data_IF_989432503916
#
_entry.id   IF_989432503916
#
_cell.length_a   1.000
_cell.length_b   1.000
_cell.length_c   1.000
_cell.angle_alpha   90.00
_cell.angle_beta   90.00
_cell.angle_gamma   90.00
#
_symmetry.space_group_name_H-M   'P 1'
#
loop_
_entity.id
_entity.type
_entity.pdbx_description
1 polymer ?
#
# COMPACT_ATOMS: atom_id res chain seq x y z
N UNK A 1 20.50 43.66 -32.83
CA UNK A 1 20.19 43.16 -31.84
C UNK A 1 19.48 41.88 -31.60
N UNK A 2 20.51 41.15 -32.84
CA UNK A 2 19.84 39.84 -32.76
C UNK A 2 20.54 38.56 -31.66
N UNK A 3 21.67 38.64 -31.54
CA UNK A 3 22.68 38.70 -30.92
C UNK A 3 22.11 38.01 -29.40
N UNK A 4 21.30 39.05 -28.83
CA UNK A 4 21.09 38.59 -27.51
C UNK A 4 19.74 38.24 -27.49
N UNK A 5 19.12 37.84 -28.39
CA UNK A 5 18.05 37.61 -28.23
C UNK A 5 17.96 35.60 -28.17
N UNK A 6 19.34 35.18 -28.99
CA UNK A 6 19.65 33.86 -29.17
C UNK A 6 20.11 33.15 -27.70
N UNK A 7 21.30 34.24 -26.85
CA UNK A 7 21.11 34.10 -25.71
C UNK A 7 20.55 33.37 -24.44
N UNK A 8 19.55 34.53 -24.56
CA UNK A 8 17.98 34.32 -23.77
C UNK A 8 17.52 33.15 -23.83
N UNK A 9 16.75 32.56 -24.82
CA UNK A 9 16.35 31.35 -25.39
C UNK A 9 17.22 29.94 -25.32
N UNK A 10 18.92 30.21 -25.65
CA UNK A 10 19.58 28.96 -24.84
C UNK A 10 19.76 29.23 -23.43
N UNK A 11 20.10 30.05 -22.35
CA UNK A 11 19.51 29.83 -21.04
C UNK A 11 18.39 29.74 -20.97
N UNK A 12 17.10 29.84 -21.56
CA UNK A 12 16.13 29.20 -21.19
C UNK A 12 15.64 27.98 -21.47
N UNK A 13 16.32 27.26 -22.34
CA UNK A 13 15.93 25.88 -23.04
C UNK A 13 16.72 25.05 -21.80
N UNK A 14 18.70 25.52 -21.43
CA UNK A 14 18.92 24.79 -20.83
C UNK A 14 18.88 25.01 -19.65
N UNK A 15 18.13 25.92 -18.82
CA UNK A 15 17.08 25.78 -17.64
C UNK A 15 15.86 25.18 -17.33
N UNK A 16 15.02 24.61 -18.71
CA UNK A 16 14.04 23.96 -18.84
C UNK A 16 14.52 22.43 -18.91
N UNK A 17 15.47 22.20 -19.24
CA UNK A 17 16.31 20.26 -19.34
C UNK A 17 16.33 20.20 -17.73
N UNK A 18 17.21 20.96 -17.17
CA UNK A 18 17.96 21.18 -16.35
C UNK A 18 16.36 20.99 -15.19
N UNK A 19 15.24 21.32 -15.21
CA UNK A 19 14.24 21.16 -13.87
C UNK A 19 13.45 19.82 -14.82
N UNK A 20 13.59 19.57 -15.65
CA UNK A 20 12.73 18.21 -16.50
C UNK A 20 13.75 16.39 -15.93
N UNK A 21 15.00 16.87 -15.48
CA UNK A 21 15.79 15.87 -15.21
C UNK A 21 15.62 15.53 -13.64
N UNK A 22 15.33 15.64 -12.83
CA UNK A 22 15.12 16.13 -11.27
C UNK A 22 13.92 14.89 -10.72
N UNK A 23 13.02 14.77 -11.36
CA UNK A 23 11.63 14.62 -10.86
C UNK A 23 11.31 12.93 -10.50
N UNK A 24 12.01 11.83 -10.42
CA UNK A 24 11.82 10.64 -10.32
C UNK A 24 12.69 10.04 -9.47
N UNK A 25 12.71 10.05 -8.37
CA UNK A 25 13.23 9.72 -7.34
C UNK A 25 12.40 8.09 -6.72
N UNK A 26 13.36 7.18 -6.74
CA UNK A 26 12.76 5.93 -6.29
C UNK A 26 13.11 5.50 -5.05
N UNK A 27 11.35 5.49 -4.28
CA UNK A 27 10.63 5.56 -3.57
C UNK A 27 11.17 4.36 -2.52
N UNK A 28 11.85 4.16 -1.89
CA UNK A 28 11.91 2.81 -0.70
C UNK A 28 10.97 2.87 0.74
N UNK A 29 10.26 1.98 0.60
CA UNK A 29 9.40 1.79 1.67
C UNK A 29 9.74 0.07 2.50
N UNK A 30 9.95 0.56 4.00
CA UNK A 30 10.34 -0.70 4.77
C UNK A 30 8.95 -0.61 6.30
N UNK A 31 8.46 -2.08 5.96
CA UNK A 31 7.81 -2.12 7.05
C UNK A 31 7.83 -3.11 7.95
N UNK A 32 7.45 -3.36 8.95
CA UNK A 32 7.79 -4.70 9.60
C UNK A 32 8.98 -5.02 10.70
N UNK A 33 9.42 -5.84 11.17
CA UNK A 33 10.44 -6.53 11.95
C UNK A 33 11.73 -6.80 11.42
N UNK A 34 12.51 -6.02 11.34
CA UNK A 34 13.85 -6.75 10.24
C UNK A 34 14.72 -7.36 11.51
N UNK A 35 14.37 -8.15 11.29
CA UNK A 35 15.62 -9.72 12.90
C UNK A 35 16.67 -9.37 12.01
N UNK A 36 17.51 -8.92 13.12
CA UNK A 36 19.06 -9.51 12.65
C UNK A 36 19.54 -10.85 12.26
N UNK A 37 19.74 -11.13 11.33
CA UNK A 37 20.20 -12.65 10.75
C UNK A 37 21.64 -13.43 11.40
N UNK A 38 22.28 -12.61 12.42
CA UNK A 38 22.81 -13.39 13.57
C UNK A 38 22.03 -14.03 14.58
N UNK A 39 21.16 -13.07 15.13
CA UNK A 39 20.04 -13.21 16.32
C UNK A 39 18.93 -14.53 15.84
N UNK A 40 18.93 -14.19 14.40
CA UNK A 40 17.54 -15.55 14.11
C UNK A 40 18.83 -16.68 13.94
N UNK A 41 19.74 -17.02 13.54
CA UNK A 41 20.84 -17.98 12.94
C UNK A 41 20.71 -18.49 14.73
N UNK A 42 20.96 -18.00 15.85
CA UNK A 42 21.39 -18.12 17.37
C UNK A 42 20.18 -18.38 18.21
N UNK A 43 19.23 -18.91 17.22
CA UNK A 43 17.49 -19.67 18.06
C UNK A 43 17.67 -21.14 17.43
N UNK A 44 17.92 -21.71 18.71
CA UNK A 44 17.80 -23.29 18.85
C UNK A 44 16.75 -24.07 18.86
N UNK A 45 16.21 -24.88 18.38
CA UNK A 45 15.28 -25.66 18.44
C UNK A 45 15.50 -26.99 19.66
N UNK A 46 14.50 -27.29 20.66
CA UNK A 46 14.65 -27.72 21.37
C UNK A 46 15.85 -27.39 22.81
N UNK A 47 16.39 -25.85 22.62
CA UNK A 47 17.01 -25.90 23.48
C UNK A 47 16.54 -23.98 23.87
N UNK A 48 15.80 -23.56 23.02
CA UNK A 48 15.42 -22.17 23.29
C UNK A 48 13.50 -22.32 23.70
N UNK A 49 13.06 -21.37 24.18
CA UNK A 49 11.73 -20.86 24.74
C UNK A 49 11.49 -19.73 24.49
N UNK A 50 9.85 -19.53 24.54
CA UNK A 50 8.87 -18.26 24.19
C UNK A 50 9.95 -17.40 24.65
N UNK A 51 10.58 -17.18 25.82
CA UNK A 51 11.12 -15.97 27.11
C UNK A 51 12.50 -15.93 26.06
N UNK A 52 13.17 -16.31 26.31
CA UNK A 52 14.87 -16.75 25.19
C UNK A 52 14.18 -16.20 24.26
N UNK A 53 13.30 -16.31 23.30
CA UNK A 53 13.02 -15.62 21.78
C UNK A 53 12.41 -14.13 22.03
N UNK A 54 11.86 -14.35 23.16
CA UNK A 54 11.11 -12.44 23.03
C UNK A 54 12.63 -11.78 23.76
N UNK A 55 12.90 -12.40 24.26
CA UNK A 55 14.62 -11.50 24.72
C UNK A 55 15.53 -11.21 24.09
N UNK A 56 15.97 -12.37 22.73
CA UNK A 56 17.13 -12.19 21.78
C UNK A 56 16.29 -11.36 20.62
N UNK A 57 15.20 -11.94 19.94
CA UNK A 57 14.14 -10.64 19.18
C UNK A 57 13.63 -10.22 19.03
N UNK A 58 12.76 -10.00 20.49
CA UNK A 58 11.68 -8.85 21.00
C UNK A 58 10.28 -9.92 20.59
N UNK A 59 9.44 -8.57 20.28
CA UNK A 59 7.75 -8.74 20.25
C UNK A 59 7.21 -9.35 18.65
N UNK A 60 6.83 -10.83 18.80
CA UNK A 60 6.49 -10.91 17.19
C UNK A 60 5.78 -10.24 16.56
N UNK A 61 5.75 -10.37 14.82
CA UNK A 61 4.51 -8.92 14.10
C UNK A 61 3.08 -9.49 14.44
N UNK A 62 2.98 -10.95 14.69
CA UNK A 62 2.44 -11.77 14.66
C UNK A 62 2.68 -13.31 15.72
N UNK A 63 0.90 -13.74 15.93
CA UNK A 63 0.86 -14.88 16.51
C UNK A 63 -0.30 -15.05 16.20
N UNK A 64 -0.24 -16.79 16.45
CA UNK A 64 -1.15 -17.66 16.16
C UNK A 64 -2.39 -17.39 16.66
N UNK A 65 -3.80 -17.33 15.72
CA UNK A 65 -5.04 -17.15 16.80
C UNK A 65 -5.18 -18.06 17.18
N UNK A 66 -4.88 -19.86 17.39
CA UNK A 66 -5.61 -20.98 17.89
C UNK A 66 -4.84 -21.37 18.90
N UNK A 67 -4.07 -21.54 19.00
CA UNK A 67 -2.63 -22.13 20.47
C UNK A 67 -2.07 -21.32 20.51
N UNK A 68 -1.61 -20.11 20.06
CA UNK A 68 -0.49 -19.08 20.10
C UNK A 68 1.02 -19.91 19.99
N UNK A 69 0.96 -21.12 19.46
CA UNK A 69 2.18 -21.85 19.78
C UNK A 69 3.07 -21.29 18.09
N UNK A 70 2.31 -20.58 17.09
CA UNK A 70 2.84 -19.76 15.76
C UNK A 70 3.27 -18.42 16.24
N UNK A 71 4.83 -18.03 15.92
CA UNK A 71 5.03 -16.81 16.01
C UNK A 71 6.14 -16.72 14.57
N UNK A 72 5.27 -15.52 14.10
CA UNK A 72 5.55 -14.55 12.97
C UNK A 72 6.12 -13.05 13.17
N UNK A 73 7.70 -13.40 12.68
CA UNK A 73 8.38 -12.05 12.18
C UNK A 73 8.58 -11.56 10.94
N UNK A 74 7.62 -10.46 10.43
CA UNK A 74 7.61 -10.00 8.89
C UNK A 74 8.09 -9.61 8.89
N UNK A 75 8.97 -9.10 7.89
CA UNK A 75 9.64 -7.61 6.91
C UNK A 75 9.74 -7.60 5.66
N UNK A 76 9.29 -6.92 5.41
CA UNK A 76 9.16 -6.06 3.91
C UNK A 76 9.90 -5.17 3.25
N UNK A 77 10.28 -5.10 2.55
CA UNK A 77 10.62 -4.17 1.49
C UNK A 77 9.82 -3.50 0.24
N UNK A 78 9.18 -2.76 0.11
CA UNK A 78 8.61 -2.41 -1.13
C UNK A 78 9.48 -1.25 -2.04
N UNK A 79 9.50 -1.33 -3.50
CA UNK A 79 10.12 0.02 -4.05
C UNK A 79 8.68 0.53 -5.28
N UNK A 80 9.00 2.14 -4.87
CA UNK A 80 7.89 2.57 -6.22
C UNK A 80 8.70 3.34 -7.13
N UNK A 81 8.35 3.84 -8.17
CA UNK A 81 8.95 4.91 -9.32
C UNK A 81 7.85 5.50 -9.56
N UNK A 82 7.74 7.00 -9.18
CA UNK A 82 7.10 7.75 -9.88
C UNK A 82 5.71 7.21 -9.04
N UNK A 83 4.50 7.39 -10.07
CA UNK A 83 3.00 6.73 -10.10
C UNK A 83 2.48 5.54 -10.13
N UNK A 84 3.99 4.30 -10.41
CA UNK A 84 3.64 3.14 -10.23
C UNK A 84 3.26 2.44 -8.87
N UNK A 85 2.58 1.52 -8.68
CA UNK A 85 2.46 0.61 -7.82
C UNK A 85 3.54 0.34 -6.89
N UNK A 86 3.52 0.35 -5.35
CA UNK A 86 4.56 -0.21 -5.01
C UNK A 86 5.13 -1.87 -5.19
N UNK A 87 5.93 -2.16 -5.78
CA UNK A 87 6.36 -3.54 -5.93
C UNK A 87 7.21 -4.05 -5.28
N UNK A 88 6.92 -5.62 -4.11
CA UNK A 88 7.72 -6.20 -3.22
C UNK A 88 9.28 -6.75 -4.01
N UNK A 89 10.54 -5.62 -3.31
CA UNK A 89 11.35 -6.18 -3.46
C UNK A 89 11.90 -7.27 -2.82
N UNK A 90 12.43 -7.01 -0.97
CA UNK A 90 12.34 -8.03 -0.43
C UNK A 90 11.71 -8.49 0.51
N UNK A 91 11.14 -9.33 0.61
CA UNK A 91 10.44 -10.15 2.50
C UNK A 91 11.12 -11.07 3.08
N UNK A 92 11.20 -11.27 4.63
CA UNK A 92 11.76 -11.81 4.70
C UNK A 92 10.40 -12.20 5.92
N UNK A 93 10.16 -13.69 5.99
CA UNK A 93 9.26 -14.00 7.33
C UNK A 93 9.84 -15.25 7.79
N UNK A 94 10.20 -15.13 9.18
CA UNK A 94 10.50 -15.95 10.40
C UNK A 94 9.27 -16.88 10.83
N UNK A 95 9.26 -17.45 10.90
CA UNK A 95 8.01 -18.49 11.11
C UNK A 95 8.99 -19.59 12.68
N UNK A 96 8.31 -19.35 13.74
CA UNK A 96 9.12 -19.90 14.95
C UNK A 96 7.85 -20.84 15.23
N UNK A 97 7.90 -22.33 15.78
CA UNK A 97 6.56 -22.93 16.03
C UNK A 97 7.21 -23.39 17.14
N UNK A 98 6.09 -23.05 18.58
CA UNK A 98 6.82 -23.65 19.75
C UNK A 98 6.03 -25.16 20.31
N UNK A 99 6.75 -26.23 21.00
CA UNK A 99 5.37 -27.17 21.60
C UNK A 99 4.66 -26.96 22.34
N UNK A 100 4.57 -27.87 23.06
CA UNK A 100 3.31 -27.60 24.32
C UNK A 100 3.61 -27.11 25.30
N UNK A 101 5.36 -27.24 25.46
CA UNK A 101 6.21 -26.98 26.58
C UNK A 101 6.43 -25.61 26.78
N UNK A 102 5.90 -24.70 25.50
CA UNK A 102 6.51 -23.31 25.15
C UNK A 102 8.33 -23.88 24.55
N UNK A 103 8.58 -24.56 23.88
CA UNK A 103 10.20 -25.16 23.59
C UNK A 103 10.26 -24.51 22.19
N UNK A 104 11.22 -24.10 21.85
CA UNK A 104 11.11 -23.88 20.16
C UNK A 104 11.87 -25.28 19.62
N UNK A 105 10.26 -25.85 18.39
CA UNK A 105 9.75 -26.83 18.10
C UNK A 105 10.34 -26.77 16.40
N UNK A 106 10.16 -25.79 15.85
CA UNK A 106 10.88 -25.94 14.22
C UNK A 106 11.02 -24.10 14.22
N UNK A 107 11.95 -23.67 13.22
CA UNK A 107 12.52 -22.33 12.91
C UNK A 107 12.72 -22.31 11.35
N UNK A 108 11.60 -21.76 10.69
CA UNK A 108 11.39 -21.73 9.12
C UNK A 108 11.82 -20.17 8.42
N UNK A 109 12.63 -19.86 7.75
CA UNK A 109 12.60 -18.95 6.96
C UNK A 109 12.02 -19.00 5.43
N UNK A 110 11.60 -17.85 5.02
CA UNK A 110 10.41 -17.92 3.61
C UNK A 110 11.01 -16.85 3.28
N UNK A 111 10.63 -16.51 1.90
CA UNK A 111 11.22 -15.01 1.34
C UNK A 111 10.18 -14.57 0.25
N UNK A 112 10.88 -13.74 -0.62
CA UNK A 112 9.81 -13.97 -1.49
C UNK A 112 8.76 -14.96 -2.50
N UNK A 113 9.22 -15.81 -2.31
CA UNK A 113 8.42 -17.13 -3.04
C UNK A 113 7.22 -16.85 -2.59
N UNK A 114 6.71 -16.22 -1.57
CA UNK A 114 5.56 -16.65 -1.18
C UNK A 114 4.50 -15.56 -1.13
N UNK A 115 5.28 -14.42 -1.83
CA UNK A 115 4.15 -12.95 -2.26
C UNK A 115 3.38 -13.08 -3.58
N UNK A 116 2.11 -14.18 -3.36
CA UNK A 116 1.19 -14.04 -4.11
C UNK A 116 0.58 -12.34 -4.88
N UNK A 117 0.75 -12.74 -5.99
CA UNK A 117 0.57 -11.32 -7.01
C UNK A 117 -1.06 -11.74 -6.85
N UNK A 118 -1.99 -11.16 -7.20
CA UNK A 118 -3.52 -11.14 -7.18
C UNK A 118 -3.80 -9.85 -8.01
N UNK A 119 -4.57 -10.44 -9.23
CA UNK A 119 -5.10 -9.97 -10.37
C UNK A 119 -6.78 -9.28 -9.61
N UNK A 120 -7.10 -8.32 -9.71
CA UNK A 120 -8.14 -8.15 -9.03
C UNK A 120 -9.19 -8.11 -10.07
N UNK A 121 -10.57 -8.84 -9.51
CA UNK A 121 -11.34 -8.94 -11.10
C UNK A 121 -11.76 -7.53 -11.66
N UNK A 122 -11.92 -8.17 -12.88
CA UNK A 122 -12.08 -5.87 -13.73
C UNK A 122 -13.54 -6.33 -14.03
N UNK A 123 -14.25 -7.32 -13.66
CA UNK A 123 -15.69 -7.01 -13.87
C UNK A 123 -16.21 -5.83 -12.18
N UNK A 124 -16.36 -4.83 -12.93
CA UNK A 124 -17.44 -3.76 -12.22
C UNK A 124 -19.19 -4.86 -11.92
N UNK A 125 -19.29 -4.40 -10.39
CA UNK A 125 -20.95 -4.94 -9.62
C UNK A 125 -21.61 -3.74 -10.28
N UNK A 126 -22.72 -4.09 -10.99
CA UNK A 126 -23.53 -2.84 -11.41
C UNK A 126 -24.51 -2.73 -10.08
N UNK A 127 -23.76 -1.54 -9.84
CA UNK A 127 -24.98 -1.10 -8.84
C UNK A 127 -26.40 0.13 -9.13
N UNK A 128 -27.22 0.04 -9.28
CA UNK A 128 -28.09 0.68 -9.43
C UNK A 128 -28.07 2.21 -8.86
N UNK A 129 -26.82 2.64 -8.89
CA UNK A 129 -26.98 4.47 -8.81
C UNK A 129 -26.68 4.80 -10.33
N UNK A 130 -27.18 6.26 -10.16
CA UNK A 130 -27.27 7.29 -11.36
C UNK A 130 -26.20 7.31 -11.80
N UNK A 131 -25.78 6.95 -12.65
CA UNK A 131 -24.63 6.94 -14.19
C UNK A 131 -24.57 8.93 -14.10
N UNK A 132 -23.82 9.46 -13.60
CA UNK A 132 -23.87 10.65 -13.62
C UNK A 132 -22.62 11.56 -14.72
N UNK A 133 -22.41 11.93 -15.89
CA UNK A 133 -21.31 12.41 -16.66
C UNK A 133 -20.70 13.46 -15.66
N UNK A 134 -18.97 12.94 -16.02
CA UNK A 134 -17.75 14.48 -15.19
C UNK A 134 -18.43 15.18 -15.84
N UNK A 135 -18.98 15.42 -16.74
CA UNK A 135 -19.03 16.96 -16.94
C UNK A 135 -20.61 17.58 -16.58
N UNK A 136 -21.66 16.19 -16.27
CA UNK A 136 -22.93 16.97 -15.52
C UNK A 136 -22.47 16.99 -14.20
N UNK A 137 -21.69 16.32 -13.80
CA UNK A 137 -21.12 16.78 -12.74
C UNK A 137 -20.19 17.81 -11.85
N UNK A 138 -19.76 18.09 -12.89
CA UNK A 138 -18.60 19.55 -12.62
C UNK A 138 -19.86 20.88 -13.14
N UNK A 139 -20.11 20.80 -14.25
CA UNK A 139 -21.58 21.80 -14.72
C UNK A 139 -22.83 21.70 -14.40
N UNK A 140 -23.68 20.71 -13.78
CA UNK A 140 -24.62 20.34 -13.23
C UNK A 140 -25.22 21.44 -12.04
N UNK A 141 -24.32 21.78 -11.59
CA UNK A 141 -24.31 22.98 -10.42
C UNK A 141 -24.26 24.14 -10.34
N UNK A 142 -23.89 24.63 -11.48
CA UNK A 142 -23.37 25.80 -11.81
C UNK A 142 -24.79 26.77 -12.91
N UNK A 143 -25.83 26.47 -12.60
CA UNK A 143 -27.26 27.13 -13.01
C UNK A 143 -27.93 27.15 -11.46
N UNK A 144 -27.71 26.16 -10.58
CA UNK A 144 -28.65 26.36 -9.65
C UNK A 144 -28.53 27.46 -8.25
N UNK A 145 -27.47 28.23 -8.54
CA UNK A 145 -27.12 29.16 -7.14
C UNK A 145 -27.73 30.61 -7.81
N UNK A 146 -28.40 30.76 -8.58
CA UNK A 146 -29.75 31.42 -8.93
C UNK A 146 -31.11 31.86 -8.32
N UNK A 147 -31.62 30.99 -8.17
CA UNK A 147 -33.07 30.73 -7.70
C UNK A 147 -33.20 30.44 -6.46
N UNK A 148 -32.84 31.35 -5.50
CA UNK A 148 -33.34 31.85 -4.15
C UNK A 148 -35.07 32.58 -4.09
N UNK A 149 -35.91 31.64 -4.77
CA UNK A 149 -37.11 32.50 -4.84
C UNK A 149 -38.13 32.57 -6.05
N UNK A 150 -38.64 30.73 -5.74
CA UNK A 150 -40.07 30.43 -6.94
C UNK A 150 -40.33 29.22 -6.21
N UNK A 151 -41.11 28.79 -5.27
CA UNK A 151 -42.11 28.49 -4.83
C UNK A 151 -43.01 27.16 -6.05
N UNK A 152 -43.31 25.84 -5.31
CA UNK A 152 -44.13 25.32 -5.83
C UNK A 152 -43.75 24.20 -6.36
N UNK A 153 -43.09 22.81 -6.17
CA UNK A 153 -44.14 21.97 -6.08
C UNK A 153 -44.58 21.38 -7.22
N UNK A 154 -44.48 19.66 -7.09
CA UNK A 154 -45.15 19.30 -7.63
C UNK A 154 -44.22 17.64 -7.24
N UNK A 155 -44.46 17.06 -6.04
CA UNK A 155 -43.98 15.51 -5.76
C UNK A 155 -44.97 14.59 -6.48
N UNK A 156 -44.53 14.35 -7.91
CA UNK A 156 -45.04 12.79 -8.61
C UNK A 156 -44.66 11.80 -7.88
N UNK A 157 -45.80 11.01 -6.55
CA UNK A 157 -45.60 9.37 -6.36
C UNK A 157 -45.70 8.79 -7.77
N UNK A 158 -44.17 7.97 -7.74
CA UNK A 158 -45.21 6.95 -8.90
C UNK A 158 -45.91 5.92 -7.92
N UNK A 159 -47.07 5.64 -8.36
CA UNK A 159 -47.81 4.57 -7.88
C UNK A 159 -47.26 3.37 -8.37
N UNK A 160 -47.42 2.46 -7.30
CA UNK A 160 -46.48 0.47 -7.33
C UNK A 160 -48.00 0.00 -7.49
N UNK A 161 -48.01 -0.55 -9.04
CA UNK A 161 -49.39 -1.73 -9.22
C UNK A 161 -48.91 -3.13 -8.08
N UNK A 162 -49.81 -3.57 -7.89
CA UNK A 162 -49.61 -4.62 -6.96
C UNK A 162 -49.40 -6.16 -8.34
#
# INVERSE_FOLDING_TARGET
>A
MTKSFGRVAMTATLSAVLLATGGCARIKDRQGYLADPVLVAAVQPGVDNRDSVAASLGRPTFVGQFDQRDWYYVSRETRNLGFNKPAPFEQQVLHIRFDEAGNVAAVNKTGLEQVASIDPAKKETPTLGRNKSFFEELFGNIGQVGTAGGTTGTSRTPDNPQ
#
